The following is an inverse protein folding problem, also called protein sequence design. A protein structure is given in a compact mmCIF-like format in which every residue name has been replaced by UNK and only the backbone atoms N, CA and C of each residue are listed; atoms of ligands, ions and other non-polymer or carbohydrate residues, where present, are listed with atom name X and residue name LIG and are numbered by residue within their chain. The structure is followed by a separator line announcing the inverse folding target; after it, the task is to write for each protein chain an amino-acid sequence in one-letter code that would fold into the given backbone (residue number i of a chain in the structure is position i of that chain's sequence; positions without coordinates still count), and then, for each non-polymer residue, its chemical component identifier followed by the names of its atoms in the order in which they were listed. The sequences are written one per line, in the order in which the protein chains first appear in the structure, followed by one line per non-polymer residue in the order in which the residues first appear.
data_IF_312129120555
#
_entry.id   IF_312129120555
#
_cell.length_a   1.000
_cell.length_b   1.000
_cell.length_c   1.000
_cell.angle_alpha   90.00
_cell.angle_beta   90.00
_cell.angle_gamma   90.00
#
_symmetry.space_group_name_H-M   'P 1'
#
loop_
_entity.id
_entity.type
_entity.pdbx_description
1 polymer ?
#
# COMPACT_ATOMS: atom_id res chain seq x y z
N UNK A 1 16.03 -14.45 -28.91
CA UNK A 1 14.38 -14.86 -27.68
C UNK A 1 15.42 -15.01 -26.43
N UNK A 2 14.27 -14.84 -25.53
CA UNK A 2 14.50 -15.05 -24.10
C UNK A 2 14.93 -16.89 -24.23
N UNK A 3 15.85 -17.32 -23.30
CA UNK A 3 16.09 -18.64 -22.92
C UNK A 3 16.01 -18.66 -21.42
N UNK A 4 16.10 -20.21 -20.85
CA UNK A 4 16.20 -20.57 -19.85
C UNK A 4 17.68 -19.99 -19.03
N UNK A 5 18.59 -20.26 -20.21
CA UNK A 5 20.06 -20.07 -19.81
C UNK A 5 20.66 -18.25 -19.88
N UNK A 6 19.57 -17.38 -20.30
CA UNK A 6 19.81 -15.99 -20.81
C UNK A 6 18.83 -15.28 -19.97
N UNK A 7 18.11 -15.95 -18.66
CA UNK A 7 17.10 -15.37 -18.24
C UNK A 7 16.89 -13.71 -18.02
N UNK A 8 16.76 -12.93 -18.36
CA UNK A 8 16.21 -11.36 -18.10
C UNK A 8 15.79 -11.41 -18.79
N UNK A 9 14.70 -9.68 -17.40
CA UNK A 9 13.66 -8.78 -17.79
C UNK A 9 14.16 -7.49 -18.41
N UNK A 10 13.29 -7.13 -19.25
CA UNK A 10 13.76 -5.64 -19.70
C UNK A 10 12.74 -4.63 -18.95
N UNK A 11 13.87 -3.89 -18.18
CA UNK A 11 13.10 -2.87 -17.24
C UNK A 11 12.90 -1.24 -17.75
N UNK A 12 13.85 -1.47 -19.14
CA UNK A 12 13.36 -0.02 -19.73
C UNK A 12 12.19 0.07 -20.78
N UNK A 13 11.87 -0.91 -21.58
CA UNK A 13 11.01 -1.09 -21.93
C UNK A 13 9.56 -0.86 -21.84
N UNK A 14 8.58 -1.39 -22.58
CA UNK A 14 7.25 -1.49 -21.87
C UNK A 14 7.13 -2.69 -21.43
N UNK A 15 6.28 -2.98 -20.55
CA UNK A 15 5.93 -3.98 -19.65
C UNK A 15 5.69 -5.44 -20.61
N UNK A 16 4.88 -4.98 -21.73
CA UNK A 16 4.68 -6.42 -22.59
C UNK A 16 5.66 -6.05 -23.96
N UNK A 17 6.99 -5.39 -23.32
CA UNK A 17 7.89 -5.71 -24.91
C UNK A 17 7.95 -6.89 -25.30
N UNK A 18 8.87 -7.29 -27.04
CA UNK A 18 8.70 -8.82 -27.20
C UNK A 18 9.67 -9.58 -26.44
N UNK A 19 10.53 -8.89 -26.12
CA UNK A 19 11.76 -9.18 -25.10
C UNK A 19 10.97 -10.10 -23.62
N UNK A 20 10.09 -9.01 -23.12
CA UNK A 20 9.21 -9.82 -21.67
C UNK A 20 8.29 -10.24 -22.15
N UNK A 21 7.51 -10.08 -23.40
CA UNK A 21 7.19 -11.41 -23.64
C UNK A 21 7.10 -12.94 -23.80
N UNK A 22 8.72 -12.67 -24.79
CA UNK A 22 9.69 -14.24 -24.46
C UNK A 22 9.74 -14.24 -23.23
N UNK A 23 10.19 -13.85 -22.29
CA UNK A 23 11.02 -14.04 -21.11
C UNK A 23 9.19 -14.56 -20.42
N UNK A 24 8.36 -13.85 -20.17
CA UNK A 24 7.12 -14.74 -19.74
C UNK A 24 6.93 -16.10 -20.02
N UNK A 25 7.00 -16.30 -21.25
CA UNK A 25 6.67 -18.02 -21.78
C UNK A 25 7.67 -18.90 -20.90
N UNK A 26 9.12 -18.16 -21.05
CA UNK A 26 10.35 -19.13 -20.26
C UNK A 26 10.11 -19.68 -18.82
N UNK A 27 9.45 -18.19 -18.55
CA UNK A 27 9.15 -18.11 -16.91
C UNK A 27 8.04 -19.02 -16.42
N UNK A 28 7.20 -18.72 -17.27
CA UNK A 28 5.73 -19.95 -17.11
C UNK A 28 6.55 -21.67 -17.06
N UNK A 29 7.09 -21.71 -18.70
CA UNK A 29 7.56 -23.77 -18.42
C UNK A 29 7.95 -23.78 -17.40
N UNK A 30 9.04 -22.91 -16.95
CA UNK A 30 9.87 -23.64 -15.44
C UNK A 30 9.50 -23.37 -14.72
N UNK A 31 8.28 -22.68 -14.28
CA UNK A 31 7.62 -22.53 -13.37
C UNK A 31 6.59 -23.81 -13.24
N UNK A 32 5.71 -24.19 -14.51
CA UNK A 32 5.23 -25.79 -13.76
C UNK A 32 6.28 -26.42 -13.96
N UNK A 33 7.68 -26.85 -14.62
CA UNK A 33 8.29 -27.90 -14.16
C UNK A 33 8.33 -27.49 -12.82
N UNK A 34 8.44 -27.02 -12.25
CA UNK A 34 9.32 -26.31 -10.57
C UNK A 34 7.69 -26.76 -10.15
N UNK A 35 6.82 -26.40 -9.78
CA UNK A 35 5.48 -26.50 -9.61
C UNK A 35 5.27 -28.04 -9.93
N UNK A 36 5.71 -28.74 -10.56
CA UNK A 36 4.86 -30.44 -11.03
C UNK A 36 3.23 -30.52 -11.02
N UNK A 37 2.87 -29.19 -11.52
CA UNK A 37 1.05 -29.05 -11.58
C UNK A 37 1.05 -28.25 -12.70
N UNK A 38 0.10 -28.68 -13.89
CA UNK A 38 -0.73 -28.02 -14.68
C UNK A 38 -1.40 -26.89 -14.44
N UNK A 39 -0.77 -25.96 -15.04
CA UNK A 39 -1.66 -24.52 -14.30
C UNK A 39 -1.77 -23.72 -15.61
N UNK A 40 -2.92 -22.59 -15.07
CA UNK A 40 -3.79 -21.71 -16.06
C UNK A 40 -2.34 -20.66 -16.78
N UNK A 41 -1.95 -21.00 -17.90
CA UNK A 41 -0.95 -19.88 -18.39
C UNK A 41 -1.23 -18.50 -18.38
N UNK A 42 -2.49 -18.78 -18.64
CA UNK A 42 -2.89 -17.39 -18.51
C UNK A 42 -2.73 -16.58 -17.12
N UNK A 43 -3.26 -16.82 -16.23
CA UNK A 43 -3.26 -16.61 -14.92
C UNK A 43 -1.93 -16.46 -14.52
N UNK A 44 -0.65 -17.34 -14.92
CA UNK A 44 0.58 -17.65 -14.19
C UNK A 44 1.43 -16.11 -15.25
N UNK A 45 1.27 -15.94 -16.67
CA UNK A 45 1.48 -14.93 -17.32
C UNK A 45 1.17 -13.58 -17.01
N UNK A 46 -0.29 -13.40 -16.86
CA UNK A 46 -1.00 -12.39 -15.93
C UNK A 46 -0.25 -11.87 -14.44
N UNK A 47 -0.17 -12.49 -13.49
CA UNK A 47 0.92 -12.59 -12.19
C UNK A 47 2.40 -12.02 -12.62
N UNK A 48 2.86 -13.22 -13.14
CA UNK A 48 4.59 -12.14 -14.11
C UNK A 48 4.37 -11.12 -14.46
N UNK A 49 3.34 -10.32 -15.61
CA UNK A 49 3.48 -9.22 -15.89
C UNK A 49 3.18 -7.84 -14.20
N UNK A 50 2.12 -8.67 -13.85
CA UNK A 50 1.82 -8.21 -12.43
C UNK A 50 3.28 -7.58 -11.95
N UNK A 51 3.84 -8.89 -11.34
CA UNK A 51 5.33 -8.48 -10.81
C UNK A 51 6.19 -7.72 -11.72
N UNK A 52 6.14 -8.17 -12.76
CA UNK A 52 7.04 -7.05 -13.71
C UNK A 52 6.90 -5.49 -13.49
N UNK A 53 5.14 -5.24 -13.11
CA UNK A 53 5.25 -3.81 -13.21
C UNK A 53 5.57 -3.15 -12.06
N UNK A 54 5.51 -4.04 -10.88
CA UNK A 54 6.43 -3.66 -9.51
C UNK A 54 7.46 -3.70 -9.98
N UNK A 55 8.37 -4.47 -10.09
CA UNK A 55 9.81 -4.44 -10.70
C UNK A 55 10.47 -3.34 -11.57
N UNK A 56 9.69 -2.98 -11.96
CA UNK A 56 10.11 -1.74 -13.27
C UNK A 56 9.59 -0.61 -12.48
N UNK A 57 8.71 -0.34 -11.83
CA UNK A 57 8.40 1.17 -10.53
C UNK A 57 9.78 0.76 -9.59
N UNK A 58 10.13 -0.24 -8.66
CA UNK A 58 11.45 -0.38 -8.33
C UNK A 58 12.67 -0.08 -8.80
N UNK A 59 12.97 -0.38 -10.20
CA UNK A 59 13.88 -0.13 -10.60
C UNK A 59 13.94 1.25 -11.28
N UNK A 60 13.02 2.07 -11.50
CA UNK A 60 12.49 3.93 -10.98
C UNK A 60 12.88 4.33 -10.66
N UNK A 61 12.45 3.84 -8.82
CA UNK A 61 12.91 4.46 -7.68
C UNK A 61 14.57 4.11 -7.11
N UNK A 62 14.71 3.80 -7.49
CA UNK A 62 16.59 3.04 -7.20
C UNK A 62 17.09 4.03 -8.02
N UNK A 63 16.85 4.41 -8.99
CA UNK A 63 17.39 5.30 -10.03
C UNK A 63 17.53 6.80 -9.00
N UNK A 64 16.30 6.95 -8.00
CA UNK A 64 16.28 8.41 -7.76
C UNK A 64 17.20 8.65 -6.47
N UNK A 65 17.24 9.65 -6.17
CA UNK A 65 18.68 10.61 -5.17
C UNK A 65 17.48 9.57 -4.06
N UNK A 66 18.35 9.09 -2.60
CA UNK A 66 18.07 8.59 -1.24
C UNK A 66 16.90 9.45 -1.06
N UNK A 67 17.28 10.54 -0.95
CA UNK A 67 15.96 11.94 0.00
C UNK A 67 14.73 11.52 -1.01
N UNK A 68 14.60 11.67 -2.63
CA UNK A 68 13.38 11.45 -2.78
C UNK A 68 12.85 10.44 -2.56
N UNK A 69 13.21 8.81 -2.44
CA UNK A 69 13.13 7.51 -1.87
C UNK A 69 12.45 8.04 -0.82
N UNK A 70 13.41 8.42 0.15
CA UNK A 70 12.53 8.32 1.72
C UNK A 70 11.75 9.50 1.78
N UNK A 71 11.13 10.25 1.21
CA UNK A 71 10.34 11.30 0.98
C UNK A 71 9.22 10.52 1.10
N UNK A 72 9.39 9.86 -0.65
CA UNK A 72 7.99 9.37 -1.13
C UNK A 72 7.60 7.52 -0.26
N UNK A 73 8.38 7.13 0.20
CA UNK A 73 8.04 6.23 1.14
C UNK A 73 7.48 7.03 2.92
N UNK A 74 7.80 7.90 2.89
CA UNK A 74 7.46 8.55 4.05
C UNK A 74 5.81 8.65 3.82
N UNK A 75 5.96 9.62 2.33
CA UNK A 75 4.83 10.18 1.82
C UNK A 75 3.46 8.52 1.57
N UNK A 76 3.85 7.73 0.92
CA UNK A 76 3.00 6.27 0.92
C UNK A 76 2.82 5.68 2.36
N UNK A 77 3.52 5.61 3.66
CA UNK A 77 3.33 5.28 5.13
C UNK A 77 2.45 5.98 5.69
N UNK A 78 2.37 7.86 5.21
CA UNK A 78 1.44 8.60 5.65
C UNK A 78 0.07 8.27 5.21
N UNK A 79 0.02 8.35 3.75
CA UNK A 79 -1.24 7.82 3.55
C UNK A 79 -1.95 6.45 3.73
N UNK A 80 -1.04 5.65 3.59
CA UNK A 80 -1.64 4.27 4.35
C UNK A 80 -1.95 4.39 5.56
N UNK A 81 -1.46 4.98 6.41
CA UNK A 81 -1.76 5.03 8.24
C UNK A 81 -3.25 6.09 8.14
N UNK A 82 -3.57 6.92 7.35
CA UNK A 82 -4.66 7.65 7.08
C UNK A 82 -5.93 6.74 6.28
N UNK A 83 -5.91 5.68 5.16
CA UNK A 83 -6.55 5.11 4.99
C UNK A 83 -6.85 4.17 5.74
N UNK A 84 -6.07 3.00 6.74
CA UNK A 84 -6.47 2.34 7.74
C UNK A 84 -7.23 3.42 8.85
N UNK A 85 -6.74 4.34 9.45
CA UNK A 85 -7.59 5.03 10.25
C UNK A 85 -8.90 5.57 9.52
N UNK A 86 -9.30 5.89 8.81
CA UNK A 86 -10.55 5.91 7.86
C UNK A 86 -11.42 4.44 8.15
N UNK A 87 -10.96 3.63 7.89
CA UNK A 87 -11.57 2.06 7.32
C UNK A 87 -11.45 1.91 8.64
N UNK A 88 -11.32 1.54 9.76
CA UNK A 88 -10.95 1.34 11.10
C UNK A 88 -12.14 2.18 11.64
N UNK A 89 -12.33 3.39 11.49
CA UNK A 89 -13.20 4.13 11.99
C UNK A 89 -14.68 4.03 11.78
N UNK A 90 -14.84 3.78 10.21
CA UNK A 90 -15.90 3.95 9.09
C UNK A 90 -16.34 2.05 9.76
N UNK A 91 -15.91 1.04 9.82
CA UNK A 91 -16.47 -0.18 10.59
C UNK A 91 -16.60 0.03 11.58
N UNK A 92 -16.05 0.73 12.58
CA UNK A 92 -17.02 0.59 14.02
C UNK A 92 -18.09 1.41 14.22
N UNK A 93 -18.21 2.84 13.03
CA UNK A 93 -19.47 3.43 13.05
C UNK A 93 -20.54 2.70 12.45
N UNK A 94 -20.64 1.96 11.73
CA UNK A 94 -21.35 0.40 10.91
C UNK A 94 -21.63 -0.06 11.91
N UNK A 95 -20.71 -0.67 12.77
CA UNK A 95 -21.26 -1.52 13.83
C UNK A 95 -21.82 -1.01 15.38
N UNK A 96 -21.89 -0.24 15.34
CA UNK A 96 -22.31 0.46 16.44
C UNK A 96 -23.47 1.82 16.15
N UNK A 97 -24.99 1.36 16.58
CA UNK A 97 -25.73 1.90 17.12
C UNK A 97 -25.61 3.37 16.73
N UNK A 98 -25.02 3.77 17.91
CA UNK A 98 -24.92 4.92 18.31
C UNK A 98 -24.13 5.86 17.83
N UNK A 99 -23.09 5.39 16.97
CA UNK A 99 -22.35 6.03 15.64
C UNK A 99 -22.63 5.95 14.18
N UNK A 100 -23.68 5.12 13.92
CA UNK A 100 -23.92 4.87 12.89
C UNK A 100 -24.61 6.49 12.45
N UNK A 101 -25.45 7.15 12.53
CA UNK A 101 -25.37 8.30 12.41
C UNK A 101 -24.70 9.55 12.04
N UNK A 102 -23.32 9.14 12.25
CA UNK A 102 -22.15 9.94 12.01
C UNK A 102 -21.48 9.13 10.96
N UNK A 103 -22.14 8.04 9.93
CA UNK A 103 -20.85 7.62 8.86
C UNK A 103 -21.34 8.83 7.75
N UNK A 104 -22.40 9.36 7.91
CA UNK A 104 -22.20 10.32 6.17
C UNK A 104 -21.13 11.57 6.99
N UNK A 105 -21.36 12.00 7.57
CA UNK A 105 -20.22 13.05 8.43
C UNK A 105 -18.64 12.65 8.30
N UNK A 106 -18.70 11.07 8.33
CA UNK A 106 -17.23 10.75 8.06
C UNK A 106 -16.80 10.44 6.96
N UNK A 107 -17.91 9.91 5.84
CA UNK A 107 -17.17 9.27 4.17
C UNK A 107 -17.35 10.75 4.07
N UNK A 108 -18.13 12.73 4.48
CA UNK A 108 -17.48 13.52 3.60
C UNK A 108 -16.50 14.04 4.09
N UNK A 109 -15.73 13.58 5.43
CA UNK A 109 -14.69 14.10 5.98
C UNK A 109 -13.58 13.01 5.10
N UNK A 110 -13.76 11.53 5.01
CA UNK A 110 -12.92 11.19 4.29
C UNK A 110 -11.18 10.76 4.42
N UNK A 111 -11.02 10.28 3.97
CA UNK A 111 -9.29 10.01 4.07
C UNK A 111 -8.47 10.61 4.38
N UNK A 112 -8.01 11.68 3.62
CA UNK A 112 -7.52 12.96 3.41
C UNK A 112 -7.25 13.90 4.83
N UNK A 113 -8.69 13.53 5.30
CA UNK A 113 -8.37 14.10 6.46
C UNK A 113 -8.47 13.56 7.75
N UNK A 114 -7.90 12.33 7.90
CA UNK A 114 -7.79 11.36 8.67
C UNK A 114 -6.22 12.04 9.62
N UNK A 115 -5.89 11.82 10.80
CA UNK A 115 -4.53 12.38 11.31
C UNK A 115 -3.21 11.45 11.04
N UNK A 116 -2.58 11.79 10.90
CA UNK A 116 -1.32 11.21 10.22
C UNK A 116 -0.42 11.60 11.05
N UNK A 117 -0.11 10.51 12.79
CA UNK A 117 0.88 10.59 13.72
C UNK A 117 2.18 10.85 12.69
N UNK A 118 2.81 12.01 12.83
CA UNK A 118 4.21 11.72 12.03
C UNK A 118 5.01 11.13 13.13
N UNK A 119 6.07 10.11 12.59
CA UNK A 119 6.83 9.78 13.24
C UNK A 119 8.12 10.43 13.17
N UNK A 120 8.82 10.72 13.56
CA UNK A 120 9.81 11.78 13.60
C UNK A 120 10.88 10.65 13.55
N UNK A 121 12.03 11.03 12.65
CA UNK A 121 13.55 10.56 12.82
C UNK A 121 12.99 8.72 13.03
N UNK A 122 13.70 7.84 12.05
CA UNK A 122 14.01 6.36 12.91
C UNK A 122 15.39 6.36 13.34
N UNK A 123 15.64 7.06 15.08
CA UNK A 123 17.09 7.13 15.34
C UNK A 123 16.99 5.66 16.13
N UNK A 124 17.16 4.78 15.29
CA UNK A 124 17.56 3.46 15.71
C UNK A 124 16.85 2.77 17.13
N UNK A 125 15.99 3.33 17.68
CA UNK A 125 14.90 3.03 19.19
C UNK A 125 13.63 2.46 18.30
N UNK A 126 13.47 2.74 17.09
CA UNK A 126 12.00 2.23 16.74
C UNK A 126 11.01 3.51 16.46
N UNK A 127 9.98 3.64 15.85
CA UNK A 127 9.17 4.55 15.56
C UNK A 127 8.42 5.24 17.00
N UNK A 128 8.99 6.34 17.22
CA UNK A 128 8.08 7.20 18.30
C UNK A 128 6.77 7.32 18.08
N UNK A 129 5.33 7.10 17.98
CA UNK A 129 4.11 7.54 17.49
C UNK A 129 3.71 8.83 17.92
N UNK A 130 4.02 10.52 17.88
CA UNK A 130 2.99 11.30 18.09
C UNK A 130 2.36 11.94 17.96
N UNK A 131 0.83 12.11 18.12
CA UNK A 131 -0.30 12.39 17.97
C UNK A 131 -0.34 14.27 17.54
N UNK A 132 0.21 14.13 16.04
CA UNK A 132 0.37 15.38 15.79
C UNK A 132 -1.16 16.25 15.39
N UNK A 133 -1.45 17.06 16.23
CA UNK A 133 -2.96 17.95 15.85
C UNK A 133 -2.45 19.14 14.96
N UNK A 134 -3.24 18.57 13.63
CA UNK A 134 -2.73 19.67 12.40
C UNK A 134 -3.33 20.93 12.29
N UNK A 135 -2.72 21.83 12.70
CA UNK A 135 -3.42 23.52 12.53
C UNK A 135 -4.50 23.43 11.91
N UNK A 136 -4.45 23.18 10.97
CA UNK A 136 -5.94 22.90 9.71
C UNK A 136 -7.09 22.51 9.94
N UNK A 137 -6.89 21.59 11.08
CA UNK A 137 -8.53 20.76 11.46
C UNK A 137 -9.10 21.57 13.09
N UNK A 138 -10.23 21.60 12.99
CA UNK A 138 -10.70 22.23 13.91
C UNK A 138 -10.44 21.16 15.11
N UNK A 139 -10.23 21.87 16.55
CA UNK A 139 -9.88 21.19 17.52
C UNK A 139 -11.21 19.69 17.92
N UNK A 140 -12.39 20.49 17.86
CA UNK A 140 -13.68 19.91 17.59
C UNK A 140 -13.90 18.25 16.74
N UNK A 141 -13.36 18.44 15.68
CA UNK A 141 -13.17 17.05 14.66
C UNK A 141 -12.27 16.40 15.37
N UNK A 142 -11.10 16.66 15.96
CA UNK A 142 -10.28 15.97 16.63
C UNK A 142 -11.02 15.07 17.77
N UNK A 143 -11.56 15.51 18.82
CA UNK A 143 -12.58 14.93 19.70
C UNK A 143 -13.59 14.19 19.37
N UNK A 144 -14.12 14.18 18.31
CA UNK A 144 -15.17 14.04 17.47
C UNK A 144 -14.71 12.29 17.00
N UNK A 145 -13.06 12.25 16.48
CA UNK A 145 -12.61 11.07 15.82
C UNK A 145 -12.33 10.33 17.20
N UNK A 146 -11.50 11.01 17.68
CA UNK A 146 -11.14 9.99 19.18
C UNK A 146 -12.75 9.42 19.95
N UNK A 147 -14.06 9.32 19.61
CA UNK A 147 -14.99 8.68 20.44
C UNK A 147 -14.94 7.27 19.89
N UNK A 148 -14.45 7.74 18.21
CA UNK A 148 -14.54 6.36 17.49
C UNK A 148 -13.45 5.42 17.95
N UNK A 149 -12.10 6.22 17.82
CA UNK A 149 -11.18 5.26 18.73
C UNK A 149 -11.19 4.47 20.09
N UNK A 150 -12.12 5.14 20.77
CA UNK A 150 -11.99 5.12 21.87
C UNK A 150 -13.63 3.46 21.98
N UNK A 151 -13.91 3.85 21.31
CA UNK A 151 -15.41 2.73 21.17
C UNK A 151 -14.57 1.31 20.58
N UNK A 152 -13.36 1.87 19.67
CA UNK A 152 -12.49 0.61 18.76
C UNK A 152 -11.67 -0.13 20.10
N UNK A 153 -11.07 0.81 20.31
CA UNK A 153 -9.85 -0.06 21.71
C UNK A 153 -10.93 -0.80 22.74
N UNK A 154 -11.94 -0.22 23.40
CA UNK A 154 -13.11 -0.96 24.13
C UNK A 154 -13.36 -2.63 23.47
N UNK A 155 -13.53 -2.73 22.07
CA UNK A 155 -13.77 -3.75 21.59
C UNK A 155 -12.94 -4.96 21.31
N UNK A 156 -11.20 -4.54 21.14
CA UNK A 156 -10.30 -5.07 20.95
C UNK A 156 -9.42 -5.85 22.34
N UNK A 157 -10.13 -5.17 23.19
CA UNK A 157 -9.72 -5.32 24.93
C UNK A 157 -10.84 -6.64 25.37
#
# INVERSE_FOLDING_TARGET
CCTVDNFRIDLIGPPQSPWNMSAANVFVAAFEQFQGLEMDLKIVKDAFFTRLKTLKQDFKLAKKPKNEQKSRNTQKRRQMRKRTLFTQRYDIALQDPCLQRHLELLGRLGVDRMSSDESDEEDGSGPVFRVRRPNWRAPIVGRWLQVFDSVNLKRRQ
#
